data_IF_776694435915
#
_entry.id   IF_776694435915
#
_cell.length_a   1.000
_cell.length_b   1.000
_cell.length_c   1.000
_cell.angle_alpha   90.00
_cell.angle_beta   90.00
_cell.angle_gamma   90.00
#
_symmetry.space_group_name_H-M   'P 1'
#
loop_
_entity.id
_entity.type
_entity.pdbx_description
1 polymer ?
#
# COMPACT_ATOMS: atom_id res chain seq x y z
N UNK A 1 -4.09 -9.95 -17.87
CA UNK A 1 -4.42 -11.09 -16.76
C UNK A 1 -5.01 -10.74 -16.11
N UNK A 2 -6.76 -10.74 -15.40
CA UNK A 2 -7.21 -10.50 -14.23
C UNK A 2 -6.83 -10.39 -12.77
N UNK A 3 -6.14 -9.58 -12.30
CA UNK A 3 -5.84 -10.03 -10.74
C UNK A 3 -6.84 -11.38 -9.86
N UNK A 4 -6.67 -11.96 -9.88
CA UNK A 4 -7.72 -12.65 -9.35
C UNK A 4 -7.59 -13.31 -7.68
N UNK A 5 -8.09 -13.79 -7.01
CA UNK A 5 -7.67 -13.87 -5.42
C UNK A 5 -6.77 -14.95 -5.27
N UNK A 6 -6.84 -16.22 -6.59
CA UNK A 6 -5.67 -17.40 -6.42
C UNK A 6 -4.30 -16.46 -6.95
N UNK A 7 -4.41 -15.76 -7.80
CA UNK A 7 -2.87 -15.31 -8.07
C UNK A 7 -2.54 -14.18 -6.95
N UNK A 8 -3.61 -13.51 -6.19
CA UNK A 8 -3.21 -12.78 -4.78
C UNK A 8 -2.71 -13.41 -4.06
N UNK A 9 -3.19 -14.77 -4.01
CA UNK A 9 -2.79 -15.33 -3.08
C UNK A 9 -1.25 -16.02 -3.26
N UNK A 10 -1.12 -16.47 -4.14
CA UNK A 10 0.74 -16.16 -4.26
C UNK A 10 1.22 -15.41 -4.32
N UNK A 11 0.93 -14.62 -4.82
CA UNK A 11 1.65 -13.29 -4.91
C UNK A 11 2.18 -12.70 -3.20
N UNK A 12 0.88 -12.73 -2.76
CA UNK A 12 1.07 -12.38 -1.07
C UNK A 12 2.25 -13.07 -0.34
N UNK A 13 2.76 -14.24 -0.66
CA UNK A 13 3.10 -15.17 -0.13
C UNK A 13 4.62 -15.06 -0.60
N UNK A 14 5.00 -14.66 -1.80
CA UNK A 14 6.12 -14.31 -2.64
C UNK A 14 6.79 -13.17 -1.96
N UNK A 15 5.86 -11.87 -2.06
CA UNK A 15 5.87 -10.36 -1.05
C UNK A 15 5.89 -10.58 -0.10
N UNK A 16 5.38 -11.47 0.72
CA UNK A 16 5.87 -11.54 2.16
C UNK A 16 7.36 -12.30 2.65
N UNK A 17 7.36 -13.36 1.49
CA UNK A 17 9.11 -13.81 1.92
C UNK A 17 10.01 -13.01 1.55
N UNK A 18 9.70 -12.05 0.77
CA UNK A 18 10.83 -10.66 0.10
C UNK A 18 10.70 -9.65 1.28
N UNK A 19 9.54 -9.09 1.65
CA UNK A 19 9.35 -7.49 2.32
C UNK A 19 9.36 -7.61 3.76
N UNK A 20 8.74 -8.76 4.60
CA UNK A 20 8.37 -8.53 5.77
C UNK A 20 9.63 -8.52 6.74
N UNK A 21 9.55 -7.83 7.62
CA UNK A 21 10.90 -7.06 7.96
C UNK A 21 11.81 -6.09 7.34
N UNK A 22 11.09 -5.39 6.24
CA UNK A 22 12.22 -4.48 5.70
C UNK A 22 11.30 -3.31 6.12
N UNK A 23 12.16 -2.42 5.79
CA UNK A 23 12.21 -0.77 5.86
C UNK A 23 11.88 -0.08 4.58
N UNK A 24 10.93 0.65 4.79
CA UNK A 24 10.38 1.93 3.47
C UNK A 24 11.27 2.88 3.83
N UNK A 25 12.38 3.13 3.40
CA UNK A 25 13.09 4.55 3.05
C UNK A 25 12.64 5.53 2.35
N UNK A 26 11.98 5.49 1.24
CA UNK A 26 11.38 6.38 0.11
C UNK A 26 10.23 5.81 -0.35
N UNK A 27 9.51 6.96 -0.46
CA UNK A 27 7.94 6.49 -1.26
C UNK A 27 7.66 7.71 -2.38
N UNK A 28 7.55 7.41 -3.66
CA UNK A 28 7.19 7.93 -4.96
C UNK A 28 5.57 8.01 -5.06
N UNK A 29 5.15 8.82 -6.45
CA UNK A 29 3.84 8.61 -6.34
C UNK A 29 4.17 8.92 -8.30
N UNK A 30 4.40 7.95 -8.63
CA UNK A 30 4.71 8.46 -10.18
C UNK A 30 3.76 8.72 -10.98
N UNK A 31 2.79 8.00 -10.60
CA UNK A 31 1.30 8.41 -11.51
C UNK A 31 0.04 8.80 -10.37
N UNK A 32 -0.94 9.01 -11.03
CA UNK A 32 -1.98 9.54 -10.23
C UNK A 32 -2.80 7.89 -9.59
N UNK A 33 -2.54 6.77 -10.29
CA UNK A 33 -3.02 5.94 -9.63
C UNK A 33 -1.80 4.81 -8.84
N UNK A 34 0.01 5.02 -9.07
CA UNK A 34 0.65 4.40 -8.79
C UNK A 34 1.57 4.92 -7.54
N UNK A 35 1.57 3.97 -6.73
CA UNK A 35 2.66 4.17 -5.43
C UNK A 35 3.66 3.36 -5.98
N UNK A 36 4.97 3.74 -5.49
CA UNK A 36 6.23 3.22 -5.14
C UNK A 36 7.11 3.58 -3.95
N UNK A 37 6.95 2.15 -3.12
CA UNK A 37 7.89 1.98 -2.08
C UNK A 37 9.12 1.45 -2.35
N UNK A 38 10.24 2.23 -1.90
CA UNK A 38 11.46 1.82 -2.21
C UNK A 38 11.99 1.29 -0.89
N UNK A 39 12.06 0.05 -0.54
CA UNK A 39 12.29 -0.85 0.29
C UNK A 39 13.75 -1.53 0.57
N UNK A 40 14.18 -1.27 2.24
CA UNK A 40 15.63 -1.92 2.46
C UNK A 40 14.67 -3.36 3.22
N UNK A 41 15.03 -4.60 2.48
CA UNK A 41 14.80 -5.93 2.60
C UNK A 41 16.04 -6.65 3.07
N UNK A 42 16.67 -6.95 4.01
CA UNK A 42 17.93 -7.27 4.28
C UNK A 42 18.78 -6.17 3.83
N UNK A 43 19.92 -6.96 2.83
CA UNK A 43 20.63 -6.72 2.18
C UNK A 43 20.31 -5.46 0.92
N UNK A 44 18.87 -6.23 0.33
CA UNK A 44 18.99 -5.69 -0.77
C UNK A 44 17.73 -4.55 -0.49
N UNK A 45 17.99 -3.48 -1.86
CA UNK A 45 17.24 -2.27 -2.08
C UNK A 45 16.11 -2.52 -3.30
N UNK A 46 14.81 -2.75 -3.18
CA UNK A 46 14.01 -3.10 -3.69
C UNK A 46 12.66 -2.06 -3.93
N UNK A 47 12.19 -2.16 -4.81
CA UNK A 47 11.05 -1.25 -5.11
C UNK A 47 9.57 -1.90 -5.39
N UNK A 48 8.98 -1.53 -4.17
CA UNK A 48 7.13 -2.46 -4.31
C UNK A 48 6.44 -1.17 -5.40
N UNK A 49 5.60 -1.85 -6.43
CA UNK A 49 4.93 -0.98 -7.01
C UNK A 49 3.47 -1.68 -6.56
N UNK A 50 3.00 -0.61 -6.11
CA UNK A 50 1.38 -0.32 -5.74
C UNK A 50 0.78 0.43 -7.12
N UNK A 51 -0.19 -0.05 -7.36
CA UNK A 51 -1.40 0.41 -8.51
C UNK A 51 -2.76 -0.26 -8.28
N UNK A 52 -3.30 0.96 -8.18
CA UNK A 52 -5.12 1.15 -8.20
C UNK A 52 -5.46 1.37 -9.56
N UNK A 53 -4.55 1.62 -10.49
CA UNK A 53 -5.40 1.63 -11.71
C UNK A 53 -6.73 1.01 -12.19
N UNK A 54 -7.53 1.43 -12.50
CA UNK A 54 -9.19 0.50 -12.99
C UNK A 54 -8.49 -0.76 -13.74
N UNK A 55 -7.50 -0.04 -14.86
CA UNK A 55 -7.12 -0.86 -15.60
C UNK A 55 -6.12 -2.18 -15.79
N UNK A 56 -5.51 -2.06 -14.33
CA UNK A 56 -3.72 -2.87 -14.61
C UNK A 56 -3.78 -2.79 -12.46
N UNK A 57 -4.94 -3.12 -12.21
CA UNK A 57 -4.35 -2.90 -10.48
C UNK A 57 -3.57 -4.71 -10.04
N UNK A 58 -2.49 -3.97 -9.49
CA UNK A 58 -1.20 -4.78 -9.13
C UNK A 58 -0.88 -4.71 -7.85
N UNK A 59 -0.02 -4.88 -7.59
CA UNK A 59 1.15 -5.28 -6.75
C UNK A 59 2.30 -5.79 -7.38
N UNK A 60 3.62 -5.26 -7.34
CA UNK A 60 4.79 -6.32 -7.97
C UNK A 60 6.14 -5.45 -7.50
N UNK A 61 7.18 -6.21 -7.36
CA UNK A 61 8.84 -5.70 -7.16
C UNK A 61 8.65 -4.89 -8.53
N UNK A 62 9.61 -3.89 -8.97
CA UNK A 62 9.66 -3.43 -10.03
C UNK A 62 11.13 -2.89 -10.19
N UNK A 63 11.91 -2.81 -11.18
CA UNK A 63 13.00 -2.50 -11.22
C UNK A 63 13.18 -1.52 -12.23
N UNK A 64 11.83 -1.02 -13.08
CA UNK A 64 11.67 -0.11 -14.09
C UNK A 64 11.71 1.50 -13.51
N UNK A 65 12.24 2.44 -13.77
CA UNK A 65 12.75 3.87 -13.28
C UNK A 65 10.90 4.44 -13.61
N UNK A 66 10.64 5.37 -12.56
CA UNK A 66 9.51 6.13 -12.83
C UNK A 66 9.42 7.26 -12.75
N UNK A 67 9.17 7.88 -14.02
CA UNK A 67 9.35 9.64 -13.47
C UNK A 67 8.57 10.19 -12.88
N UNK A 68 9.02 11.26 -11.39
CA UNK A 68 8.16 11.52 -10.33
C UNK A 68 7.74 12.56 -11.36
N UNK A 69 6.44 13.03 -10.43
CA UNK A 69 5.78 15.14 -10.37
C UNK A 69 6.63 15.92 -9.73
N UNK A 70 7.03 16.82 -10.77
CA UNK A 70 7.59 17.83 -9.75
C UNK A 70 7.48 18.34 -8.28
N UNK A 71 6.22 18.26 -8.20
CA UNK A 71 5.49 18.68 -7.14
C UNK A 71 4.55 17.08 -6.65
N UNK A 72 4.86 16.71 -5.72
CA UNK A 72 4.39 15.68 -5.11
C UNK A 72 2.69 15.93 -5.13
N UNK A 73 2.16 14.83 -5.32
CA UNK A 73 0.22 14.97 -4.80
C UNK A 73 0.20 15.10 -3.30
N UNK A 74 -1.00 14.83 -2.51
CA UNK A 74 -1.26 15.00 -1.89
C UNK A 74 -1.28 13.95 -0.54
N UNK A 75 -1.63 12.57 -1.23
CA UNK A 75 -1.78 11.06 -1.32
C UNK A 75 -0.07 11.38 -1.00
N UNK A 76 0.27 11.44 -1.85
CA UNK A 76 2.20 10.80 -1.79
C UNK A 76 3.00 11.39 -0.50
N UNK A 77 2.39 13.09 -0.03
CA UNK A 77 3.15 13.46 1.07
C UNK A 77 2.64 12.92 2.41
N UNK A 78 1.21 12.57 2.44
CA UNK A 78 0.36 11.64 3.65
C UNK A 78 1.59 10.75 3.90
N UNK A 79 1.51 9.79 2.31
CA UNK A 79 2.61 8.50 2.94
C UNK A 79 3.76 8.71 3.17
N UNK A 80 4.57 9.60 2.76
CA UNK A 80 5.62 10.33 3.28
C UNK A 80 5.71 10.21 4.59
N UNK A 81 4.64 11.23 5.16
CA UNK A 81 4.71 11.68 6.35
C UNK A 81 4.36 10.27 7.13
N UNK A 82 3.72 8.94 6.99
CA UNK A 82 3.28 7.84 8.07
C UNK A 82 3.81 6.88 7.99
N UNK A 83 4.28 6.77 6.49
CA UNK A 83 5.11 5.63 6.42
C UNK A 83 6.97 5.16 6.06
N UNK A 84 7.22 6.75 5.79
CA UNK A 84 8.67 6.72 5.72
C UNK A 84 9.27 6.07 6.95
N UNK A 85 10.33 4.86 6.65
CA UNK A 85 11.04 4.54 7.92
C UNK A 85 10.25 3.56 8.84
N UNK A 86 9.10 3.30 7.66
CA UNK A 86 8.00 2.01 8.62
C UNK A 86 8.72 0.97 8.20
N UNK A 87 9.12 -0.19 9.44
CA UNK A 87 8.58 -1.37 9.24
C UNK A 87 7.77 -2.37 8.57
N UNK A 88 7.50 -3.46 8.21
CA UNK A 88 6.50 -3.75 7.70
C UNK A 88 6.64 -5.12 8.42
N UNK A 89 5.73 -4.99 9.38
CA UNK A 89 5.74 -6.25 9.93
C UNK A 89 4.62 -7.39 9.67
N UNK A 90 3.53 -7.42 8.63
CA UNK A 90 3.05 -8.22 8.19
C UNK A 90 2.16 -8.09 6.81
N UNK A 91 2.05 -9.04 5.62
CA UNK A 91 1.03 -8.86 4.67
C UNK A 91 0.51 -10.22 4.98
N UNK A 92 -0.98 -9.54 4.34
CA UNK A 92 -1.97 -10.69 4.44
C UNK A 92 -2.76 -10.30 3.42
N UNK A 93 -3.58 -11.51 3.10
CA UNK A 93 -5.27 -11.13 1.87
C UNK A 93 -6.11 -12.26 2.49
N UNK A 94 -7.01 -11.08 3.57
CA UNK A 94 -8.19 -11.45 4.41
C UNK A 94 -8.94 -12.21 3.62
N UNK A 95 -9.53 -13.49 3.86
CA UNK A 95 -10.53 -14.03 3.55
C UNK A 95 -10.23 -14.38 1.93
N UNK A 96 -8.88 -14.35 1.76
CA UNK A 96 -8.77 -14.84 -0.22
C UNK A 96 -9.66 -13.66 -0.51
N UNK A 97 -9.87 -13.06 -0.05
CA UNK A 97 -10.00 -11.45 -1.35
C UNK A 97 -9.55 -10.49 -1.90
N UNK A 98 -9.93 -10.28 -3.01
CA UNK A 98 -8.52 -9.58 -4.22
C UNK A 98 -8.06 -8.32 -3.09
N UNK A 99 -7.17 -8.24 -2.26
CA UNK A 99 -7.23 -7.14 -1.68
C UNK A 99 -5.48 -7.54 -0.55
N UNK A 100 -4.91 -6.66 -0.86
CA UNK A 100 -2.98 -7.39 0.22
C UNK A 100 -3.68 -6.05 1.48
N UNK A 101 -3.27 -6.50 2.31
CA UNK A 101 -3.26 -5.46 3.72
C UNK A 101 -1.67 -6.01 4.27
N UNK A 102 -1.29 -4.77 4.23
CA UNK A 102 0.42 -4.20 4.60
C UNK A 102 0.15 -3.71 6.11
N UNK A 103 0.45 -4.31 7.20
CA UNK A 103 0.41 -3.97 8.26
C UNK A 103 1.95 -3.23 8.88
N UNK A 104 2.20 -2.14 8.79
CA UNK A 104 3.37 -1.37 9.52
C UNK A 104 3.78 -0.77 10.72
N UNK A 105 4.76 -0.55 11.25
CA UNK A 105 4.79 -0.09 12.51
C UNK A 105 5.93 1.08 11.99
N UNK A 106 5.36 2.23 12.34
CA UNK A 106 6.23 3.06 12.34
C UNK A 106 6.71 4.23 13.94
N UNK A 107 6.80 5.54 13.77
CA UNK A 107 6.81 6.25 14.97
C UNK A 107 5.26 7.41 14.57
N UNK A 108 5.12 7.67 15.77
CA UNK A 108 4.29 8.80 15.57
C UNK A 108 5.07 10.19 15.67
N UNK A 109 4.24 11.28 15.99
CA UNK A 109 5.09 12.76 15.82
C UNK A 109 5.31 12.75 17.52
N UNK A 110 5.38 12.17 18.55
CA UNK A 110 5.46 11.95 19.73
C UNK A 110 6.45 10.96 20.20
N UNK A 111 6.77 9.94 19.00
CA UNK A 111 8.16 9.50 19.21
C UNK A 111 7.14 7.48 19.76
N UNK A 112 6.16 7.65 19.59
CA UNK A 112 5.44 6.63 20.49
C UNK A 112 5.08 5.37 18.95
N UNK A 113 5.94 4.32 19.27
CA UNK A 113 5.13 3.21 18.61
C UNK A 113 4.04 3.07 18.02
N UNK A 114 3.68 3.23 17.02
CA UNK A 114 2.30 3.45 16.26
C UNK A 114 2.33 2.04 15.23
N UNK A 115 1.11 1.76 14.92
CA UNK A 115 1.23 0.62 13.13
C UNK A 115 0.36 1.34 12.66
N UNK A 116 0.33 1.17 11.76
CA UNK A 116 -0.60 1.54 10.66
C UNK A 116 -0.68 0.84 9.30
N UNK A 117 -1.50 0.71 8.10
CA UNK A 117 -2.00 0.06 7.33
C UNK A 117 -2.06 0.73 5.88
N UNK A 118 -1.98 -0.40 4.78
CA UNK A 118 -1.85 0.39 3.75
C UNK A 118 -3.14 -0.87 3.43
N UNK A 119 -4.24 -0.48 2.90
CA UNK A 119 -4.31 -1.89 1.93
C UNK A 119 -5.16 -1.37 0.66
N UNK A 120 -4.43 -2.45 -0.40
CA UNK A 120 -4.57 -2.31 -1.60
C UNK A 120 -5.72 -3.14 -2.31
N UNK A 121 -6.47 -2.21 -2.54
CA UNK A 121 -7.73 -3.48 -3.74
C UNK A 121 -7.41 -3.34 -4.79
N UNK A 122 -7.69 -4.41 -5.75
CA UNK A 122 -7.26 -4.69 -6.78
C UNK A 122 -8.86 -5.33 -7.47
N UNK A 123 -10.19 -4.43 -7.60
CA UNK A 123 -11.36 -4.64 -8.09
C UNK A 123 -11.49 -4.06 -9.29
N UNK A 124 -11.05 -4.26 -10.34
CA UNK A 124 -11.37 -3.47 -11.05
C UNK A 124 -11.67 -1.99 -11.07
N UNK A 125 -12.94 -1.23 -11.44
CA UNK A 125 -13.33 0.21 -11.25
C UNK A 125 -12.58 0.56 -9.82
N UNK A 126 -13.13 -0.01 -8.94
CA UNK A 126 -13.17 0.23 -7.88
C UNK A 126 -11.83 0.02 -6.87
N UNK A 127 -10.73 -0.43 -8.21
CA UNK A 127 -9.53 -0.68 -7.35
C UNK A 127 -8.80 0.67 -6.54
N UNK A 128 -7.91 0.65 -5.32
CA UNK A 128 -7.92 1.60 -4.63
C UNK A 128 -6.76 1.53 -3.60
N UNK A 129 -5.87 2.20 -3.15
CA UNK A 129 -4.89 2.22 -2.17
C UNK A 129 -5.21 3.07 -0.92
N UNK A 130 -5.67 2.60 0.05
CA UNK A 130 -5.86 2.99 1.50
C UNK A 130 -5.27 2.81 2.15
N UNK A 131 -5.42 4.06 3.50
CA UNK A 131 -4.09 4.12 4.51
C UNK A 131 -4.84 4.11 5.41
N UNK A 132 -5.09 3.48 6.32
CA UNK A 132 -5.66 3.05 7.74
C UNK A 132 -4.60 3.55 8.74
N UNK A 133 -4.99 4.00 9.93
CA UNK A 133 -4.60 4.02 11.40
C UNK A 133 -4.13 3.23 12.27
N UNK A 134 -4.02 2.92 13.45
CA UNK A 134 -3.56 1.69 13.82
C UNK A 134 -5.04 1.23 14.29
N UNK A 135 -6.03 1.83 14.49
CA UNK A 135 -7.62 1.90 14.99
C UNK A 135 -8.01 1.56 13.86
N UNK A 136 -7.42 1.11 12.53
CA UNK A 136 -8.18 0.78 11.09
C UNK A 136 -9.30 2.04 10.70
N UNK A 137 -9.14 3.07 11.07
CA UNK A 137 -9.49 3.97 10.79
C UNK A 137 -9.06 4.89 8.92
N UNK A 138 -9.50 5.21 8.37
CA UNK A 138 -9.41 5.56 7.24
C UNK A 138 -8.62 6.76 6.85
N UNK A 139 -7.24 7.06 6.78
CA UNK A 139 -6.77 8.25 6.88
C UNK A 139 -6.71 8.68 5.69
N UNK A 140 -6.69 8.04 4.43
CA UNK A 140 -6.61 8.60 3.09
C UNK A 140 -6.68 7.69 2.52
N UNK A 141 -7.17 7.98 0.89
CA UNK A 141 -6.67 7.04 -0.37
C UNK A 141 -6.50 7.67 -1.56
N UNK A 142 -6.06 6.49 -2.13
CA UNK A 142 -5.32 7.28 -3.39
C UNK A 142 -6.67 8.00 -4.66
N UNK A 143 -7.69 7.08 -4.49
CA UNK A 143 -9.05 7.53 -5.16
C UNK A 143 -9.96 7.75 -4.50
N UNK A 144 -10.04 9.26 -3.60
CA UNK A 144 -11.34 9.35 -3.35
C UNK A 144 -12.42 9.38 -3.43
N UNK A 145 -12.93 9.59 -4.91
CA UNK A 145 -13.98 9.78 -5.69
C UNK A 145 -14.79 8.40 -5.59
N UNK A 146 -13.88 7.26 -5.28
CA UNK A 146 -14.16 6.16 -5.63
C UNK A 146 -14.84 5.60 -4.29
N UNK A 147 -14.14 6.12 -2.95
CA UNK A 147 -14.67 5.70 -1.92
C UNK A 147 -15.94 6.57 -0.79
N UNK A 148 -16.98 5.74 -1.18
CA UNK A 148 -18.53 6.15 -0.51
C UNK A 148 -18.13 6.00 1.12
N UNK A 149 -17.79 7.19 1.73
CA UNK A 149 -17.89 7.31 3.32
C UNK A 149 -18.92 6.79 3.78
N UNK A 150 -20.03 6.97 3.17
CA UNK A 150 -21.28 6.45 3.59
C UNK A 150 -21.47 4.48 3.73
N UNK A 151 -20.71 4.20 2.93
CA UNK A 151 -20.67 2.40 2.75
C UNK A 151 -19.95 2.23 3.88
N UNK A 152 -20.65 0.88 4.22
CA UNK A 152 -19.51 0.31 5.15
C UNK A 152 -18.88 -0.78 3.78
N UNK A 153 -17.30 -0.90 4.25
CA UNK A 153 -16.50 -1.44 3.39
C UNK A 153 -16.07 -2.62 4.77
N UNK A 154 -15.22 -3.80 4.07
CA UNK A 154 -14.73 -4.68 5.21
C UNK A 154 -13.33 -4.00 5.59
N UNK A 155 -13.00 -3.30 4.82
CA UNK A 155 -11.21 -2.81 5.10
C UNK A 155 -11.69 -1.23 6.08
N UNK A 156 -13.10 -1.01 6.57
CA UNK A 156 -13.10 -0.06 7.66
C UNK A 156 -14.14 -0.37 8.49
N UNK A 157 -13.22 -0.80 9.52
CA UNK A 157 -13.53 -1.15 10.96
C UNK A 157 -14.42 0.10 11.23
N UNK A 158 -15.58 -0.60 11.45
CA UNK A 158 -16.71 0.83 12.39
C UNK A 158 -16.95 1.90 12.17
#
# INVERSE_FOLDING_TARGET
MPFDAIFMTALAGELRDKLVGGKVDKLYQPARDEAVLHMRAGRDNVRLLLSASPAHPRAQLTRVPRENPETPPMFCMLLRKHFAGARLLELSQPSMERLLDFRFETLDELGDRVERRLVLECIGRKSNLIMLDGAGRITDCMRRAEVDLSAKRPVMPG
#
